data_IF_698630634894
#
_entry.id   IF_698630634894
#
_cell.length_a   1.000
_cell.length_b   1.000
_cell.length_c   1.000
_cell.angle_alpha   90.00
_cell.angle_beta   90.00
_cell.angle_gamma   90.00
#
_symmetry.space_group_name_H-M   'P 1'
#
loop_
_entity.id
_entity.type
_entity.pdbx_description
1 polymer ?
#
# COMPACT_ATOMS: atom_id res chain seq x y z
N UNK A 1 -6.05 6.74 31.84
CA UNK A 1 -6.23 7.95 30.88
C UNK A 1 -4.88 9.00 30.08
N UNK A 2 -3.79 8.64 30.42
CA UNK A 2 -2.71 8.71 30.00
C UNK A 2 -2.06 7.82 28.68
N UNK A 3 -2.29 6.95 29.24
CA UNK A 3 -1.89 5.97 28.01
C UNK A 3 -3.11 5.65 26.48
N UNK A 4 -4.44 5.78 27.18
CA UNK A 4 -5.61 5.82 26.21
C UNK A 4 -5.47 7.02 25.14
N UNK A 5 -4.63 7.90 25.89
CA UNK A 5 -4.88 9.49 24.78
C UNK A 5 -3.64 9.74 23.88
N UNK A 6 -2.45 9.08 24.09
CA UNK A 6 -0.80 8.49 23.81
C UNK A 6 -1.44 7.49 23.00
N UNK A 7 -2.03 6.27 22.58
CA UNK A 7 -2.82 5.51 22.52
C UNK A 7 -3.43 5.70 20.91
N UNK A 8 -4.29 7.04 21.09
CA UNK A 8 -4.92 7.78 20.24
C UNK A 8 -4.11 8.88 19.11
N UNK A 9 -2.61 8.74 19.55
CA UNK A 9 -1.76 9.51 19.08
C UNK A 9 -2.01 11.33 19.69
N UNK A 10 -2.38 11.01 20.41
CA UNK A 10 -2.68 13.08 21.17
C UNK A 10 -0.96 13.17 21.50
N UNK A 11 -0.57 14.30 21.16
CA UNK A 11 0.31 14.98 21.75
C UNK A 11 0.39 16.33 23.48
N UNK A 12 0.97 16.01 24.21
CA UNK A 12 0.75 17.02 25.20
C UNK A 12 1.55 18.18 24.78
N UNK A 13 0.89 19.07 24.62
CA UNK A 13 1.13 20.90 24.08
C UNK A 13 0.27 21.60 24.83
N UNK A 14 1.06 23.03 25.29
CA UNK A 14 0.61 23.71 26.30
C UNK A 14 -0.52 23.56 27.00
N UNK A 15 0.12 22.32 28.49
CA UNK A 15 -0.29 22.30 29.05
C UNK A 15 -1.90 21.37 29.09
N UNK A 16 -2.18 20.71 28.09
CA UNK A 16 -3.16 20.17 27.69
C UNK A 16 -2.79 18.83 26.33
N UNK A 17 -3.60 17.43 26.93
CA UNK A 17 -3.32 16.75 25.21
C UNK A 17 -4.32 16.81 23.94
N UNK A 18 -3.53 17.29 23.10
CA UNK A 18 -3.68 18.32 21.67
C UNK A 18 -3.79 16.91 20.04
N UNK A 19 -4.46 16.75 19.36
CA UNK A 19 -4.44 16.28 18.45
C UNK A 19 -5.45 17.23 17.15
N UNK A 20 -4.11 17.27 16.41
CA UNK A 20 -4.40 18.17 14.99
C UNK A 20 -5.57 16.91 14.11
N UNK A 21 -6.22 17.86 13.59
CA UNK A 21 -7.47 17.46 12.46
C UNK A 21 -7.09 17.64 11.41
N UNK A 22 -7.04 16.31 10.24
CA UNK A 22 -6.54 16.37 9.20
C UNK A 22 -7.34 15.58 8.25
N UNK A 23 -7.28 15.58 6.89
CA UNK A 23 -7.92 13.95 6.13
C UNK A 23 -6.76 13.07 6.88
N UNK A 24 -6.00 12.52 7.72
CA UNK A 24 -5.45 11.43 8.31
C UNK A 24 -6.08 11.09 9.01
N UNK A 25 -6.77 12.42 10.03
CA UNK A 25 -7.42 11.47 11.20
C UNK A 25 -8.75 12.01 11.40
N UNK A 26 -9.72 12.50 10.56
CA UNK A 26 -10.60 12.55 10.03
C UNK A 26 -11.54 13.97 11.00
N UNK A 27 -12.63 13.99 11.25
CA UNK A 27 -13.03 14.78 11.76
C UNK A 27 -13.11 15.28 13.23
N UNK A 28 -13.03 16.57 13.61
CA UNK A 28 -13.47 16.97 14.86
C UNK A 28 -13.98 15.99 16.21
N UNK A 29 -15.56 16.05 15.37
CA UNK A 29 -16.59 15.59 15.87
C UNK A 29 -16.17 13.63 16.52
N UNK A 30 -16.04 13.14 15.34
CA UNK A 30 -15.53 11.97 15.55
C UNK A 30 -14.15 10.99 16.15
N UNK A 31 -13.18 12.47 16.43
CA UNK A 31 -12.30 12.34 17.20
C UNK A 31 -12.40 12.61 18.47
N UNK A 32 -12.90 13.43 18.84
CA UNK A 32 -14.09 13.09 20.54
C UNK A 32 -14.95 12.57 20.94
N UNK A 33 -15.63 11.84 20.07
CA UNK A 33 -16.26 11.11 20.12
C UNK A 33 -15.44 9.47 20.64
N UNK A 34 -14.33 9.44 19.99
CA UNK A 34 -13.80 8.08 19.61
C UNK A 34 -12.70 8.24 21.13
N UNK A 35 -12.20 9.46 21.26
CA UNK A 35 -11.71 9.46 22.72
C UNK A 35 -12.32 9.38 23.88
N UNK A 36 -13.69 10.24 23.88
CA UNK A 36 -15.06 9.76 24.44
C UNK A 36 -15.13 8.51 24.73
N UNK A 37 -15.61 7.97 24.11
CA UNK A 37 -16.01 6.28 24.45
C UNK A 37 -14.33 5.44 24.75
N UNK A 38 -13.64 5.90 24.64
CA UNK A 38 -12.56 4.73 24.85
C UNK A 38 -12.05 5.22 26.50
N UNK A 39 -12.41 6.39 27.09
CA UNK A 39 -12.50 7.06 28.11
C UNK A 39 -13.58 6.54 29.36
N UNK A 40 -14.77 6.63 28.45
CA UNK A 40 -16.00 6.05 29.41
C UNK A 40 -16.04 4.82 29.45
N UNK A 41 -15.51 3.69 28.89
CA UNK A 41 -14.87 2.32 28.81
C UNK A 41 -14.10 2.12 29.60
N UNK A 42 -12.81 3.19 29.71
CA UNK A 42 -12.18 2.57 31.00
C UNK A 42 -12.62 3.31 32.53
N UNK A 43 -13.67 3.66 32.58
CA UNK A 43 -14.53 4.23 34.01
C UNK A 43 -14.03 4.96 34.34
N UNK A 44 -13.43 6.36 33.29
CA UNK A 44 -13.66 7.97 33.51
C UNK A 44 -15.03 8.88 33.36
N UNK A 45 -15.26 9.19 34.20
CA UNK A 45 -16.28 10.51 33.89
C UNK A 45 -15.74 11.29 32.89
N UNK A 46 -16.21 12.00 32.09
CA UNK A 46 -15.99 12.90 30.50
C UNK A 46 -16.94 13.35 30.77
N UNK A 47 -16.59 15.01 30.20
CA UNK A 47 -17.32 16.21 30.02
C UNK A 47 -17.33 16.15 28.46
N UNK A 48 -18.00 16.29 27.69
CA UNK A 48 -18.27 17.04 25.96
C UNK A 48 -18.70 18.12 25.60
N UNK A 49 -17.86 18.39 24.80
CA UNK A 49 -18.22 20.31 24.25
C UNK A 49 -19.53 20.12 24.01
N UNK A 50 -20.60 19.05 23.80
CA UNK A 50 -21.98 19.39 23.16
C UNK A 50 -22.68 18.07 23.57
N UNK A 51 -24.07 17.69 23.30
CA UNK A 51 -24.42 16.55 23.34
C UNK A 51 -24.78 15.41 22.11
N UNK A 52 -24.40 16.37 20.77
CA UNK A 52 -23.92 15.35 19.77
C UNK A 52 -22.81 14.37 19.93
N UNK A 53 -21.87 14.84 20.14
CA UNK A 53 -20.30 14.50 20.54
C UNK A 53 -20.71 12.87 21.27
N UNK A 54 -21.39 13.86 22.55
CA UNK A 54 -21.69 12.51 23.36
C UNK A 54 -22.35 11.45 23.33
N UNK A 55 -23.48 11.62 22.46
CA UNK A 55 -24.37 10.82 22.01
C UNK A 55 -23.71 9.70 21.31
N UNK A 56 -22.71 10.27 20.09
CA UNK A 56 -21.91 9.68 19.10
C UNK A 56 -21.11 8.63 20.20
N UNK A 57 -20.43 8.98 21.16
CA UNK A 57 -19.28 8.55 21.70
C UNK A 57 -19.93 7.49 22.43
N UNK A 58 -21.51 7.53 23.14
CA UNK A 58 -22.10 6.64 24.16
C UNK A 58 -22.60 5.73 22.76
N UNK A 59 -23.15 5.91 21.65
CA UNK A 59 -23.88 4.56 21.11
C UNK A 59 -22.53 4.27 20.01
N UNK A 60 -21.42 4.27 20.02
CA UNK A 60 -20.44 4.41 19.55
C UNK A 60 -20.67 4.15 17.64
N UNK A 61 -21.51 5.28 17.64
CA UNK A 61 -21.30 5.75 15.92
C UNK A 61 -20.65 6.72 15.02
N UNK A 62 -19.35 6.90 15.47
CA UNK A 62 -18.27 7.59 15.14
C UNK A 62 -17.29 6.77 14.46
N UNK A 63 -16.94 7.58 13.08
CA UNK A 63 -15.78 6.67 12.28
C UNK A 63 -14.58 6.70 13.19
N UNK A 64 -13.83 5.56 13.26
CA UNK A 64 -12.59 5.03 14.02
C UNK A 64 -11.57 5.78 13.01
N UNK A 65 -10.09 6.23 13.88
CA UNK A 65 -9.26 6.80 13.15
C UNK A 65 -8.74 5.64 12.32
N UNK A 66 -8.73 5.98 10.96
CA UNK A 66 -7.96 5.34 9.72
C UNK A 66 -6.57 5.61 9.84
N UNK A 67 -5.79 4.40 10.26
CA UNK A 67 -4.30 4.13 10.39
C UNK A 67 -3.69 3.60 9.38
N UNK A 68 -4.05 2.63 8.59
CA UNK A 68 -3.09 2.66 7.30
C UNK A 68 -3.65 3.74 5.70
N UNK A 69 -2.63 4.16 5.83
CA UNK A 69 -2.94 5.13 4.63
C UNK A 69 -1.95 5.01 3.13
N UNK A 70 -2.56 5.40 2.04
CA UNK A 70 -1.31 5.10 1.17
C UNK A 70 -1.08 7.07 0.49
N UNK A 71 0.25 7.36 0.90
CA UNK A 71 0.44 8.71 0.86
C UNK A 71 1.08 8.69 -0.71
N UNK A 72 1.13 10.39 -0.98
CA UNK A 72 1.81 10.26 -2.42
C UNK A 72 3.48 10.56 -1.58
N UNK A 73 4.84 9.93 -2.46
CA UNK A 73 5.79 10.02 -1.39
C UNK A 73 6.73 10.91 -2.18
N UNK A 74 7.01 10.85 -3.52
CA UNK A 74 7.95 11.58 -4.44
C UNK A 74 7.20 11.63 -5.51
N UNK A 75 7.45 12.21 -6.52
CA UNK A 75 7.38 12.08 -7.91
C UNK A 75 7.38 10.81 -8.55
N UNK A 76 5.82 9.82 -9.08
CA UNK A 76 5.89 8.78 -9.83
C UNK A 76 6.33 7.75 -8.44
N UNK A 77 5.71 7.81 -7.04
CA UNK A 77 6.21 6.94 -5.70
C UNK A 77 5.41 7.41 -4.95
N UNK A 78 4.40 5.80 -4.76
CA UNK A 78 3.56 5.93 -3.31
C UNK A 78 4.10 5.35 -2.06
N UNK A 79 3.42 5.92 -1.09
CA UNK A 79 4.51 5.34 0.44
C UNK A 79 2.74 4.61 1.34
N UNK A 80 2.97 3.06 1.34
CA UNK A 80 2.26 2.84 1.84
C UNK A 80 2.91 2.52 3.73
N UNK A 81 2.00 3.20 4.40
CA UNK A 81 2.40 3.31 5.54
C UNK A 81 1.18 2.88 6.80
N UNK A 82 1.15 2.31 8.02
CA UNK A 82 0.30 1.70 8.70
C UNK A 82 1.08 2.42 10.01
N UNK A 83 -0.08 2.21 11.01
CA UNK A 83 0.29 2.52 12.51
C UNK A 83 0.59 0.93 12.90
N UNK A 84 1.82 1.16 13.93
CA UNK A 84 2.51 -0.10 14.46
C UNK A 84 3.01 -1.09 14.04
N UNK A 85 3.30 -2.24 14.27
CA UNK A 85 4.05 -3.63 13.51
C UNK A 85 2.56 -4.14 13.14
N UNK A 86 3.04 -4.53 11.91
CA UNK A 86 1.52 -5.75 11.49
C UNK A 86 2.83 -6.70 10.29
N UNK A 87 3.05 -7.68 11.20
CA UNK A 87 3.82 -8.46 9.71
C UNK A 87 3.24 -8.98 8.42
N UNK A 88 1.65 -9.46 8.74
CA UNK A 88 1.33 -9.82 7.76
C UNK A 88 0.84 -8.72 6.81
N UNK A 89 0.46 -7.50 7.08
CA UNK A 89 0.99 -6.49 6.23
C UNK A 89 2.16 -6.12 5.56
N UNK A 90 3.24 -5.74 6.48
CA UNK A 90 4.58 -5.88 6.02
C UNK A 90 5.17 -6.52 4.77
N UNK A 91 4.60 -7.82 5.04
CA UNK A 91 4.76 -9.47 3.55
C UNK A 91 4.27 -8.87 2.91
N UNK A 92 2.53 -8.29 2.96
CA UNK A 92 1.97 -8.47 1.34
C UNK A 92 2.51 -7.44 0.65
N UNK A 93 2.65 -5.66 1.64
CA UNK A 93 3.01 -4.76 1.10
C UNK A 93 4.62 -5.09 0.20
N UNK A 94 5.49 -5.77 0.58
CA UNK A 94 6.67 -6.12 -0.06
C UNK A 94 6.79 -7.01 -1.29
N UNK A 95 5.40 -7.85 -1.24
CA UNK A 95 5.23 -8.39 -2.70
C UNK A 95 4.95 -7.83 -3.80
N UNK A 96 4.62 -6.24 -3.28
CA UNK A 96 4.06 -5.16 -4.48
C UNK A 96 5.10 -5.34 -5.92
N UNK A 97 4.74 -5.28 -7.21
CA UNK A 97 5.71 -5.14 -7.91
C UNK A 97 6.42 -3.61 -7.63
N UNK A 98 7.84 -3.82 -7.24
CA UNK A 98 8.92 -2.32 -7.57
C UNK A 98 9.11 -1.88 -5.52
N UNK A 99 7.93 -2.69 -5.13
CA UNK A 99 7.84 -2.24 -3.43
C UNK A 99 9.28 -2.38 -2.85
N UNK A 100 9.99 -1.45 -2.12
CA UNK A 100 10.98 -1.23 -1.16
C UNK A 100 10.43 -0.34 0.03
N UNK A 101 11.57 -1.13 1.02
CA UNK A 101 11.28 -0.10 2.39
C UNK A 101 12.06 0.76 2.08
N UNK A 102 11.52 2.18 2.52
CA UNK A 102 12.34 3.45 3.22
C UNK A 102 11.54 4.01 4.19
N UNK A 103 12.29 4.60 5.39
CA UNK A 103 12.09 5.34 6.33
C UNK A 103 10.99 5.21 6.86
N UNK A 104 10.53 3.48 6.99
CA UNK A 104 9.25 3.31 7.60
C UNK A 104 7.85 3.37 7.29
N UNK A 105 7.95 3.24 5.69
CA UNK A 105 7.12 3.10 4.64
C UNK A 105 7.42 1.87 3.89
N UNK A 106 6.72 1.23 2.94
CA UNK A 106 7.03 0.57 1.83
C UNK A 106 6.68 1.61 0.49
N UNK A 107 7.53 1.95 -0.39
CA UNK A 107 7.22 2.61 -1.21
C UNK A 107 6.98 1.82 -2.49
N UNK A 108 6.04 2.16 -3.19
CA UNK A 108 5.78 1.42 -4.73
C UNK A 108 5.99 2.63 -5.64
N UNK A 109 6.32 2.29 -6.98
CA UNK A 109 5.92 3.06 -8.27
C UNK A 109 4.80 3.42 -8.84
N UNK A 110 4.13 4.77 -9.00
CA UNK A 110 2.66 5.18 -9.52
C UNK A 110 2.17 4.11 -10.61
N UNK A 111 3.37 3.57 -11.52
CA UNK A 111 3.23 3.16 -12.63
C UNK A 111 2.36 1.66 -11.90
N UNK A 112 2.42 0.87 -10.85
CA UNK A 112 1.69 -0.40 -10.18
C UNK A 112 0.62 0.41 -9.39
N UNK A 113 -0.50 1.16 -9.76
CA UNK A 113 -1.43 2.07 -9.52
C UNK A 113 -2.66 0.56 -9.31
N UNK A 114 -2.92 -0.49 -10.41
CA UNK A 114 -3.91 -1.15 -10.65
C UNK A 114 -3.58 -2.25 -8.93
N UNK A 115 -2.46 -2.82 -9.13
CA UNK A 115 -1.96 -3.23 -7.86
C UNK A 115 -1.96 -2.46 -6.32
N UNK A 116 -1.81 -1.26 -5.97
CA UNK A 116 -2.19 -0.52 -5.44
C UNK A 116 -3.24 -0.07 -4.92
N UNK A 117 -4.65 -0.30 -6.09
CA UNK A 117 -5.75 0.03 -5.80
C UNK A 117 -6.35 -1.34 -5.11
N UNK A 118 -5.89 -2.34 -5.68
CA UNK A 118 -6.63 -3.90 -5.24
C UNK A 118 -6.02 -4.40 -3.48
N UNK A 119 -4.66 -4.04 -3.52
CA UNK A 119 -4.23 -3.98 -2.40
C UNK A 119 -5.00 -2.97 -1.11
N UNK A 120 -5.33 -1.71 -1.57
CA UNK A 120 -5.71 -0.96 -0.93
C UNK A 120 -7.30 -1.01 -0.23
N UNK A 121 -7.88 -1.79 -1.71
CA UNK A 121 -9.50 -2.75 -0.98
C UNK A 121 -9.17 -3.43 -0.24
N UNK A 122 -8.54 -4.76 -0.69
CA UNK A 122 -8.29 -5.56 0.36
C UNK A 122 -7.46 -5.85 1.58
N UNK A 123 -6.64 -4.59 2.05
CA UNK A 123 -6.22 -4.46 3.02
C UNK A 123 -6.75 -3.46 3.96
N UNK A 124 -7.95 -2.91 3.46
CA UNK A 124 -8.74 -1.39 4.19
C UNK A 124 -7.86 -0.57 4.55
N UNK A 125 -7.08 0.17 3.11
CA UNK A 125 -6.05 1.10 3.26
C UNK A 125 -6.93 2.48 2.42
N UNK A 126 -6.70 3.65 3.14
CA UNK A 126 -7.00 5.03 2.51
C UNK A 126 -6.47 5.28 1.70
N UNK A 127 -6.84 5.67 0.46
CA UNK A 127 -5.85 6.79 -0.54
C UNK A 127 -6.01 7.93 -0.40
N UNK A 128 -4.96 8.76 0.05
CA UNK A 128 -4.50 9.94 0.41
C UNK A 128 -5.44 10.73 -0.84
N UNK A 129 -5.74 12.44 -1.21
CA UNK A 129 -5.57 13.14 -2.03
C UNK A 129 -4.58 13.66 -2.89
N UNK A 130 -3.39 13.42 -2.54
CA UNK A 130 -2.67 13.45 -3.27
C UNK A 130 -1.76 12.91 -3.71
N UNK A 131 -2.38 11.63 -3.12
CA UNK A 131 -1.69 10.10 -4.12
C UNK A 131 -2.64 9.75 -5.03
N UNK A 132 -4.30 10.14 -4.81
CA UNK A 132 -4.93 9.94 -6.04
C UNK A 132 -5.31 10.59 -7.27
N UNK A 133 -4.36 12.11 -6.71
CA UNK A 133 -3.82 12.93 -7.75
C UNK A 133 -2.71 12.19 -8.71
N UNK A 134 -1.64 11.89 -8.06
CA UNK A 134 -0.86 11.01 -8.79
C UNK A 134 -1.10 10.31 -9.78
N UNK A 135 -1.96 9.29 -8.86
CA UNK A 135 -2.32 8.13 -9.70
C UNK A 135 -2.76 8.29 -10.98
N UNK A 136 -4.40 9.30 -10.74
CA UNK A 136 -4.89 10.06 -11.71
C UNK A 136 -3.80 10.33 -13.22
N UNK A 137 -3.15 11.51 -12.23
CA UNK A 137 -2.12 12.16 -13.09
C UNK A 137 -1.25 10.92 -14.15
N UNK A 138 -1.00 9.78 -13.58
CA UNK A 138 -0.27 8.59 -14.24
C UNK A 138 -0.90 7.79 -15.30
N UNK A 139 -2.59 7.44 -14.85
CA UNK A 139 -3.29 7.48 -15.66
C UNK A 139 -3.11 7.87 -16.84
N UNK A 140 -3.58 9.12 -17.23
CA UNK A 140 -3.41 10.09 -17.99
C UNK A 140 -2.46 10.18 -18.95
N UNK A 141 -1.26 9.95 -18.16
CA UNK A 141 -0.32 9.60 -19.12
C UNK A 141 -0.09 8.13 -19.78
N UNK A 142 -0.61 7.20 -18.92
CA UNK A 142 -0.53 5.95 -19.86
C UNK A 142 -1.78 5.92 -21.22
N UNK A 143 -2.70 6.40 -21.28
CA UNK A 143 -3.46 6.64 -22.51
C UNK A 143 -2.76 6.82 -23.26
N UNK A 144 -1.66 7.82 -23.49
CA UNK A 144 -0.69 8.54 -24.55
C UNK A 144 0.21 6.83 -24.84
N UNK A 145 0.35 6.22 -24.13
CA UNK A 145 1.08 5.11 -24.24
C UNK A 145 0.45 4.01 -25.48
N UNK A 146 1.73 3.45 -26.57
CA UNK A 146 0.97 2.49 -27.75
C UNK A 146 1.54 1.36 -27.28
N UNK A 147 0.74 0.79 -27.06
CA UNK A 147 1.03 -0.78 -26.41
C UNK A 147 1.10 -1.99 -27.98
N UNK A 148 3.12 -1.88 -27.89
CA UNK A 148 3.16 -3.01 -28.77
C UNK A 148 3.29 -4.14 -28.47
N UNK A 149 2.93 -5.24 -29.18
CA UNK A 149 3.39 -6.81 -28.51
C UNK A 149 4.45 -6.85 -29.92
N UNK A 150 5.52 -7.30 -29.36
CA UNK A 150 6.94 -7.40 -29.72
C UNK A 150 6.67 -8.69 -30.83
N UNK A 151 6.68 -9.15 -31.92
CA UNK A 151 6.94 -10.54 -32.22
C UNK A 151 8.08 -11.35 -31.78
N UNK A 152 7.75 -12.48 -31.15
CA UNK A 152 8.53 -13.35 -30.55
C UNK A 152 9.73 -13.98 -31.58
N UNK A 153 10.87 -13.65 -31.42
CA UNK A 153 12.23 -13.66 -32.12
C UNK A 153 12.00 -15.57 -32.08
N UNK A 154 12.03 -16.15 -33.26
CA UNK A 154 11.80 -17.51 -33.00
C UNK A 154 12.79 -18.21 -32.52
N UNK A 155 13.38 -18.88 -31.56
CA UNK A 155 14.48 -19.57 -30.86
C UNK A 155 15.38 -19.85 -31.86
N UNK A 156 16.57 -19.30 -31.59
CA UNK A 156 17.99 -19.90 -32.52
C UNK A 156 17.71 -21.32 -32.57
N UNK A 157 18.18 -22.08 -33.39
CA UNK A 157 18.17 -23.27 -33.12
C UNK A 157 19.11 -23.93 -32.03
N UNK A 158 19.25 -24.80 -30.75
CA UNK A 158 20.01 -25.15 -30.00
C UNK A 158 21.12 -25.74 -30.63
N UNK A 159 21.90 -25.77 -29.99
CA UNK A 159 23.48 -25.96 -30.17
C UNK A 159 23.32 -27.61 -30.60
N UNK A 160 22.49 -28.26 -29.77
CA UNK A 160 21.99 -30.02 -29.89
C UNK A 160 21.88 -29.70 -31.53
N UNK A 161 20.73 -29.00 -32.02
CA UNK A 161 19.86 -28.93 -33.23
C UNK A 161 21.06 -28.59 -34.39
N UNK A 162 21.92 -27.78 -34.01
CA UNK A 162 23.30 -27.29 -34.84
C UNK A 162 24.00 -28.44 -34.81
N UNK A 163 24.52 -28.77 -33.90
CA UNK A 163 25.21 -30.17 -34.37
C UNK A 163 25.16 -31.57 -34.58
N UNK A 164 23.72 -31.77 -34.61
CA UNK A 164 22.55 -32.37 -35.58
C UNK A 164 22.58 -32.54 -36.46
N UNK A 165 22.63 -31.36 -37.34
CA UNK A 165 22.33 -30.58 -38.66
C UNK A 165 23.77 -30.84 -39.00
N UNK A 166 24.77 -30.45 -38.27
CA UNK A 166 26.27 -30.66 -38.89
C UNK A 166 26.68 -32.54 -39.07
N UNK A 167 26.74 -33.00 -38.01
CA UNK A 167 26.68 -34.10 -38.25
C UNK A 167 26.16 -34.85 -39.51
N UNK A 168 24.59 -34.34 -39.67
CA UNK A 168 23.95 -35.33 -40.66
C UNK A 168 24.67 -34.47 -41.86
N UNK A 169 25.26 -33.28 -42.22
CA UNK A 169 25.73 -32.78 -43.56
C UNK A 169 27.22 -33.49 -43.67
N UNK A 170 27.56 -34.08 -42.64
CA UNK A 170 28.97 -34.41 -42.35
C UNK A 170 29.29 -35.88 -43.08
N UNK A 171 28.37 -36.94 -43.34
CA UNK A 171 27.61 -37.89 -43.94
C UNK A 171 28.77 -38.83 -42.99
N UNK A 172 27.89 -40.54 -42.66
CA UNK A 172 28.23 -40.73 -41.90
C UNK A 172 29.63 -41.64 -42.26
N UNK A 173 30.85 -41.64 -41.84
CA UNK A 173 31.84 -42.63 -42.35
C UNK A 173 31.40 -43.80 -42.52
N UNK A 174 31.05 -44.41 -43.31
CA UNK A 174 30.76 -45.98 -43.18
C UNK A 174 31.69 -46.93 -43.12
N UNK A 175 32.47 -46.59 -42.14
CA UNK A 175 33.83 -47.00 -41.56
C UNK A 175 33.78 -47.96 -40.48
N UNK A 176 32.38 -48.12 -39.79
CA UNK A 176 31.74 -48.48 -38.87
C UNK A 176 30.49 -49.54 -38.64
N UNK A 177 30.58 -50.10 -39.47
CA UNK A 177 29.58 -51.27 -39.56
C UNK A 177 30.90 -52.19 -39.96
N UNK A 178 30.80 -52.83 -38.54
CA UNK A 178 31.27 -54.58 -38.21
C UNK A 178 30.45 -55.23 -38.61
N UNK A 179 31.05 -56.42 -39.37
CA UNK A 179 29.99 -57.82 -39.61
C UNK A 179 29.85 -58.32 -38.57
#
# INVERSE_FOLDING_TARGET
FREIVKELGYVWENGAWRKTISEFTGSSLDRVAELGNKLLNAGFTVRFPDRESMEKAVDATYEPECTRWIKKASDGKLAIRWRGRNDTLYQAARKLPGAKYFEGAIIVPVERYSEIEDFAETMEFKISKKAAAEIELFRQKEQKFIKVTPNRVQDAPSDEERLKKQLEKSGVIEDLMDE
#
